data_IF_821891655376
#
_entry.id   IF_821891655376
#
_cell.length_a   1.000
_cell.length_b   1.000
_cell.length_c   1.000
_cell.angle_alpha   90.00
_cell.angle_beta   90.00
_cell.angle_gamma   90.00
#
_symmetry.space_group_name_H-M   'P 1'
#
loop_
_entity.id
_entity.type
_entity.pdbx_description
1 polymer ?
#
# COMPACT_ATOMS: atom_id res chain seq x y z
N UNK A 1 -28.77 -4.61 -4.29
CA UNK A 1 -29.06 -6.14 -3.03
C UNK A 1 -28.49 -7.20 -4.00
N UNK A 2 -29.35 -7.55 -4.74
CA UNK A 2 -29.13 -9.26 -5.58
C UNK A 2 -27.24 -9.34 -5.78
N UNK A 3 -26.89 -8.70 -5.90
CA UNK A 3 -24.98 -8.83 -6.30
C UNK A 3 -24.62 -9.24 -4.81
N UNK A 4 -24.80 -8.58 -3.46
CA UNK A 4 -24.53 -9.73 -2.63
C UNK A 4 -24.72 -10.71 -2.00
N UNK A 5 -25.98 -10.92 -2.53
CA UNK A 5 -26.69 -12.30 -1.85
C UNK A 5 -25.77 -13.38 -2.52
N UNK A 6 -25.03 -13.12 -4.40
CA UNK A 6 -24.48 -14.16 -4.89
C UNK A 6 -23.36 -14.31 -4.09
N UNK A 7 -22.59 -13.39 -3.70
CA UNK A 7 -20.95 -13.41 -3.08
C UNK A 7 -21.55 -13.97 -2.00
N UNK A 8 -22.68 -13.90 -1.29
CA UNK A 8 -22.02 -15.24 -0.11
C UNK A 8 -22.49 -16.82 -0.49
N UNK A 9 -23.60 -16.71 -1.51
CA UNK A 9 -23.31 -18.21 -1.91
C UNK A 9 -21.73 -18.82 -2.45
N UNK A 10 -21.15 -17.75 -2.67
CA UNK A 10 -19.58 -18.46 -2.92
C UNK A 10 -19.06 -18.37 -2.15
N UNK A 11 -18.89 -17.93 -1.05
CA UNK A 11 -18.24 -18.47 0.03
C UNK A 11 -18.66 -19.53 0.89
N UNK A 12 -20.24 -19.69 0.85
CA UNK A 12 -20.67 -21.09 1.47
C UNK A 12 -20.28 -22.31 0.78
N UNK A 13 -19.71 -22.07 -0.35
CA UNK A 13 -19.20 -23.37 -1.63
C UNK A 13 -18.12 -23.82 -1.06
N UNK A 14 -16.82 -22.75 -0.63
CA UNK A 14 -15.65 -23.48 -0.70
C UNK A 14 -15.72 -23.76 0.76
N UNK A 15 -16.15 -23.70 1.58
CA UNK A 15 -16.27 -24.34 3.28
C UNK A 15 -16.52 -25.56 3.47
N UNK A 16 -16.87 -26.25 2.77
CA UNK A 16 -17.21 -27.96 2.55
C UNK A 16 -16.36 -28.68 2.13
N UNK A 17 -14.75 -29.02 2.54
CA UNK A 17 -14.22 -30.06 2.12
C UNK A 17 -13.04 -30.17 2.86
N UNK A 18 -12.54 -30.52 3.62
CA UNK A 18 -11.46 -30.87 4.54
C UNK A 18 -12.08 -31.45 6.03
N UNK A 19 -13.00 -32.25 6.36
CA UNK A 19 -13.19 -33.16 7.14
C UNK A 19 -12.70 -34.64 6.95
N UNK A 20 -11.68 -34.64 7.30
CA UNK A 20 -11.29 -36.40 7.51
C UNK A 20 -11.10 -36.57 9.27
N UNK A 21 -11.37 -37.56 10.00
CA UNK A 21 -11.18 -38.07 11.09
C UNK A 21 -11.32 -39.60 10.53
N UNK A 22 -10.55 -40.32 11.21
CA UNK A 22 -10.61 -41.28 11.46
C UNK A 22 -9.30 -42.59 11.40
N UNK A 23 -8.60 -43.51 12.08
CA UNK A 23 -8.79 -44.23 13.21
C UNK A 23 -7.30 -44.82 13.75
N UNK A 24 -7.37 -44.55 15.27
CA UNK A 24 -6.18 -45.71 15.95
C UNK A 24 -7.27 -47.33 15.66
N UNK A 25 -5.67 -47.77 15.14
CA UNK A 25 -5.82 -49.64 15.64
C UNK A 25 -3.92 -50.39 15.82
N UNK A 26 -4.65 -50.96 16.66
CA UNK A 26 -3.07 -51.58 17.55
C UNK A 26 -2.34 -52.31 16.44
N UNK A 27 -1.26 -52.00 16.92
CA UNK A 27 0.42 -53.50 16.80
C UNK A 27 -0.10 -54.67 16.33
N UNK A 28 0.31 -55.53 16.19
CA UNK A 28 2.05 -56.17 16.67
C UNK A 28 3.45 -55.72 15.77
N UNK A 29 4.04 -55.55 16.92
CA UNK A 29 5.47 -56.14 16.69
C UNK A 29 6.29 -57.14 15.38
N UNK A 30 7.11 -56.83 14.98
CA UNK A 30 8.18 -57.54 14.47
C UNK A 30 9.59 -56.94 14.33
N UNK A 31 10.36 -57.22 14.94
CA UNK A 31 11.56 -56.92 14.41
C UNK A 31 12.48 -56.19 13.31
N UNK A 32 14.00 -56.19 13.15
CA UNK A 32 14.62 -55.96 12.05
C UNK A 32 14.64 -55.13 10.87
N UNK A 33 15.14 -53.95 10.69
CA UNK A 33 16.41 -53.98 10.54
C UNK A 33 17.13 -52.34 10.52
N UNK A 34 18.05 -52.08 11.10
CA UNK A 34 19.26 -51.28 11.07
C UNK A 34 19.00 -50.41 9.51
N UNK A 35 18.90 -49.50 9.25
CA UNK A 35 19.68 -48.58 8.09
C UNK A 35 19.55 -47.53 8.35
N UNK A 36 20.90 -46.52 8.48
CA UNK A 36 21.82 -45.95 8.74
C UNK A 36 20.65 -44.48 8.57
N UNK A 37 20.01 -44.22 8.90
CA UNK A 37 19.52 -42.72 9.06
C UNK A 37 20.17 -41.96 9.32
N UNK A 38 21.24 -41.86 8.31
CA UNK A 38 22.03 -40.42 8.31
C UNK A 38 21.38 -39.00 9.02
N UNK A 39 21.55 -38.95 10.17
CA UNK A 39 21.21 -37.66 11.08
C UNK A 39 22.09 -36.51 10.82
N UNK A 40 21.85 -36.36 10.07
CA UNK A 40 22.57 -34.88 9.36
C UNK A 40 22.56 -34.11 11.33
N UNK A 41 23.70 -33.47 11.43
CA UNK A 41 23.60 -33.02 12.88
C UNK A 41 22.62 -31.82 12.87
N UNK A 42 21.95 -31.92 13.66
CA UNK A 42 21.31 -30.51 14.07
C UNK A 42 22.20 -29.68 14.53
N UNK A 43 22.09 -28.72 13.54
CA UNK A 43 23.12 -27.20 14.42
C UNK A 43 22.28 -26.53 15.08
N UNK A 44 23.29 -26.52 15.97
CA UNK A 44 23.71 -26.02 17.62
C UNK A 44 22.35 -24.59 17.45
N UNK A 45 22.03 -24.02 18.65
CA UNK A 45 20.85 -23.22 18.80
C UNK A 45 21.45 -22.02 18.40
N UNK A 46 22.62 -22.12 19.03
CA UNK A 46 23.64 -20.51 18.95
C UNK A 46 24.14 -20.89 17.57
N UNK A 47 24.16 -21.37 16.73
CA UNK A 47 24.99 -21.15 15.30
C UNK A 47 23.65 -21.16 14.28
N UNK A 48 22.52 -21.19 14.63
CA UNK A 48 21.08 -20.45 13.93
C UNK A 48 20.75 -19.16 14.37
N UNK A 49 21.33 -18.75 15.39
CA UNK A 49 21.15 -17.62 16.12
C UNK A 49 22.17 -16.74 15.43
N UNK A 50 23.27 -17.20 14.95
CA UNK A 50 24.64 -16.44 14.70
C UNK A 50 24.45 -16.13 13.21
N UNK A 51 24.01 -17.38 12.55
CA UNK A 51 23.60 -17.17 10.74
C UNK A 51 22.44 -16.54 10.56
N UNK A 52 21.25 -16.09 11.24
CA UNK A 52 20.24 -15.32 11.31
C UNK A 52 21.00 -13.98 11.65
N UNK A 53 21.67 -13.37 12.34
CA UNK A 53 22.19 -12.50 12.46
C UNK A 53 23.16 -12.05 11.34
N UNK A 54 23.96 -12.79 10.88
CA UNK A 54 24.64 -12.54 9.51
C UNK A 54 23.98 -12.31 8.27
N UNK A 55 22.91 -12.84 8.51
CA UNK A 55 21.69 -12.77 7.47
C UNK A 55 21.27 -11.11 7.19
N UNK A 56 21.07 -10.90 8.25
CA UNK A 56 20.74 -9.39 8.94
C UNK A 56 21.81 -8.26 8.54
N UNK A 57 22.95 -9.25 8.65
CA UNK A 57 24.14 -7.58 8.51
C UNK A 57 24.71 -8.18 7.13
N UNK A 58 24.13 -9.20 6.16
CA UNK A 58 25.13 -8.47 4.94
C UNK A 58 24.55 -8.16 4.26
N UNK A 59 25.86 -7.15 3.25
CA UNK A 59 25.34 -5.99 2.30
C UNK A 59 24.97 -6.64 1.02
N UNK A 60 24.80 -7.40 1.45
CA UNK A 60 25.23 -8.53 -0.47
C UNK A 60 23.72 -9.06 -0.99
N UNK A 61 22.86 -8.77 -0.46
CA UNK A 61 21.08 -9.49 -0.71
C UNK A 61 20.28 -8.10 -0.65
N UNK A 62 19.39 -8.31 -1.41
CA UNK A 62 17.94 -7.50 -0.92
C UNK A 62 17.54 -7.79 0.32
N UNK A 63 16.97 -6.31 1.11
CA UNK A 63 17.24 -6.32 2.56
C UNK A 63 15.68 -6.98 2.68
N UNK A 64 14.79 -6.92 1.49
CA UNK A 64 14.00 -8.19 2.13
C UNK A 64 14.57 -9.62 2.12
N UNK A 65 14.88 -9.82 0.99
CA UNK A 65 15.15 -11.10 1.24
C UNK A 65 16.22 -11.88 2.17
N UNK A 66 16.87 -11.36 2.42
CA UNK A 66 18.20 -11.13 3.94
C UNK A 66 16.49 -11.13 5.00
N UNK A 67 15.79 -10.25 5.08
CA UNK A 67 15.16 -10.41 6.50
C UNK A 67 14.45 -11.35 6.85
N UNK A 68 13.87 -12.10 5.44
CA UNK A 68 13.23 -13.18 5.23
C UNK A 68 13.96 -14.19 6.08
N UNK A 69 15.48 -14.64 5.46
CA UNK A 69 16.25 -15.76 5.44
C UNK A 69 16.13 -15.75 7.14
N UNK A 70 16.49 -14.36 7.53
CA UNK A 70 16.85 -14.23 8.90
C UNK A 70 15.62 -14.21 10.42
N UNK A 71 14.45 -14.37 9.76
CA UNK A 71 13.26 -14.58 10.00
C UNK A 71 12.68 -16.61 10.05
N UNK A 72 13.40 -17.04 9.05
CA UNK A 72 12.81 -18.37 8.77
C UNK A 72 14.20 -19.35 10.23
N UNK A 73 15.29 -18.68 9.62
CA UNK A 73 16.56 -18.95 10.86
C UNK A 73 16.11 -19.24 12.25
N UNK A 74 15.34 -18.26 12.85
CA UNK A 74 14.92 -17.45 14.17
C UNK A 74 13.11 -18.10 14.16
N UNK A 75 12.39 -18.31 13.01
CA UNK A 75 11.29 -19.04 13.58
C UNK A 75 11.97 -20.81 13.46
N UNK A 76 12.88 -21.72 12.89
CA UNK A 76 13.42 -22.44 12.64
C UNK A 76 13.96 -22.92 14.84
N UNK A 77 14.94 -22.03 14.89
CA UNK A 77 15.64 -22.22 16.33
C UNK A 77 13.94 -22.15 17.17
N UNK A 78 13.23 -21.10 17.48
CA UNK A 78 12.35 -21.13 18.08
C UNK A 78 11.78 -22.67 18.66
N UNK A 79 11.18 -23.37 16.96
CA UNK A 79 10.50 -24.55 17.21
C UNK A 79 11.05 -25.44 17.25
N UNK A 80 12.62 -25.67 16.74
CA UNK A 80 13.30 -26.99 17.18
C UNK A 80 13.95 -26.82 18.56
N UNK A 81 14.35 -25.93 18.94
CA UNK A 81 14.83 -26.04 20.30
C UNK A 81 14.18 -24.73 21.51
N UNK A 82 13.07 -25.10 22.13
CA UNK A 82 12.27 -24.67 23.02
C UNK A 82 12.69 -24.60 24.16
N UNK A 83 13.49 -25.06 24.69
CA UNK A 83 14.16 -24.86 25.99
C UNK A 83 15.72 -24.19 26.26
N UNK A 84 15.60 -23.47 24.63
CA UNK A 84 17.17 -23.12 24.46
C UNK A 84 16.88 -21.26 25.63
N UNK A 85 18.06 -21.46 26.38
CA UNK A 85 18.57 -19.83 26.52
C UNK A 85 18.33 -18.87 25.21
N UNK A 86 18.53 -19.08 24.11
CA UNK A 86 18.38 -18.17 22.59
C UNK A 86 16.91 -18.20 22.58
N UNK A 87 15.45 -18.67 23.10
CA UNK A 87 14.52 -18.96 22.34
C UNK A 87 13.67 -17.59 22.50
N UNK A 88 13.85 -16.67 24.00
CA UNK A 88 13.70 -15.28 23.79
C UNK A 88 14.30 -14.14 23.37
N UNK A 89 15.39 -14.66 22.99
CA UNK A 89 15.77 -13.57 21.87
C UNK A 89 15.86 -13.89 20.12
N UNK A 90 15.31 -15.43 20.26
CA UNK A 90 14.68 -15.36 19.14
C UNK A 90 13.10 -14.74 18.96
N UNK A 91 12.16 -15.14 19.83
CA UNK A 91 11.22 -14.04 19.68
C UNK A 91 11.38 -12.59 19.28
N UNK A 92 12.06 -11.81 20.48
CA UNK A 92 12.38 -10.89 20.82
C UNK A 92 12.49 -10.10 19.37
N UNK A 93 13.40 -10.81 18.54
CA UNK A 93 14.32 -10.60 17.42
C UNK A 93 13.22 -10.62 16.43
N UNK A 94 12.66 -11.91 15.88
CA UNK A 94 11.41 -11.53 15.58
C UNK A 94 10.04 -10.35 15.43
N UNK A 95 9.63 -10.33 16.64
CA UNK A 95 8.93 -9.48 16.99
C UNK A 95 9.68 -8.09 17.06
N UNK A 96 11.12 -7.65 16.71
CA UNK A 96 11.22 -6.08 16.24
C UNK A 96 11.56 -6.74 14.49
N UNK A 97 11.46 -7.37 14.11
CA UNK A 97 11.26 -7.42 12.67
C UNK A 97 9.93 -7.11 12.03
N UNK A 98 9.03 -7.84 12.28
CA UNK A 98 7.82 -7.25 12.42
C UNK A 98 7.26 -6.15 12.80
N UNK A 99 7.55 -5.41 13.15
CA UNK A 99 7.57 -4.20 13.95
C UNK A 99 7.92 -3.24 13.02
N UNK A 100 9.29 -3.69 12.99
CA UNK A 100 10.13 -2.34 11.61
C UNK A 100 9.11 -2.95 10.47
N UNK A 101 8.84 -4.06 9.80
CA UNK A 101 8.27 -4.11 8.69
C UNK A 101 7.09 -3.14 8.54
N UNK A 102 6.00 -3.40 9.34
CA UNK A 102 4.95 -2.79 10.11
C UNK A 102 4.95 -0.85 10.20
N UNK A 103 5.98 -0.62 10.67
CA UNK A 103 6.75 0.98 10.73
C UNK A 103 6.56 1.63 9.06
N UNK A 104 7.51 0.82 8.21
CA UNK A 104 7.89 0.72 7.15
C UNK A 104 6.66 0.96 5.94
N UNK A 105 5.70 -0.07 6.38
CA UNK A 105 4.59 0.02 5.24
C UNK A 105 3.71 1.36 6.05
N UNK A 106 3.79 1.56 6.94
CA UNK A 106 2.67 2.92 7.50
C UNK A 106 3.57 4.10 6.69
N UNK A 107 4.66 4.28 6.87
CA UNK A 107 5.87 5.23 6.15
C UNK A 107 5.83 5.45 4.90
N UNK A 108 5.47 4.58 4.07
CA UNK A 108 5.18 3.96 2.75
C UNK A 108 4.02 4.91 2.36
N UNK A 109 2.69 4.30 3.33
CA UNK A 109 1.45 4.67 3.08
C UNK A 109 1.04 6.14 3.16
N UNK A 110 2.24 6.79 4.44
CA UNK A 110 1.61 8.23 4.83
C UNK A 110 2.83 8.74 3.68
N UNK A 111 4.01 8.40 2.89
CA UNK A 111 4.87 8.68 1.80
C UNK A 111 3.75 9.40 0.30
N UNK A 112 3.36 8.24 0.36
CA UNK A 112 2.23 8.28 -1.34
C UNK A 112 0.64 9.28 -0.34
N UNK A 113 0.60 9.26 0.88
CA UNK A 113 -1.01 9.98 1.42
C UNK A 113 -0.23 11.68 1.01
N UNK A 114 0.77 12.22 1.81
CA UNK A 114 2.09 13.32 1.12
C UNK A 114 2.18 13.60 -0.39
N UNK A 115 2.11 12.64 -1.32
CA UNK A 115 2.26 12.89 -2.51
C UNK A 115 1.10 13.24 -3.18
N UNK A 116 0.20 12.33 -3.05
CA UNK A 116 -1.06 12.70 -3.24
C UNK A 116 -1.73 14.00 -3.25
N UNK A 117 -1.32 14.27 -2.04
CA UNK A 117 -2.14 15.85 -0.98
C UNK A 117 -1.24 16.66 -1.98
N UNK A 118 0.01 16.52 -1.97
CA UNK A 118 0.77 17.55 -3.12
C UNK A 118 0.63 18.01 -4.38
N UNK A 119 0.27 16.97 -4.97
CA UNK A 119 -0.41 16.45 -6.93
C UNK A 119 -1.95 17.50 -6.29
N UNK A 120 -2.82 17.15 -5.47
CA UNK A 120 -3.55 17.77 -5.47
C UNK A 120 -3.64 19.37 -5.58
N UNK A 121 -3.18 20.23 -4.56
CA UNK A 121 -2.86 21.15 -4.02
C UNK A 121 -2.18 21.66 -5.25
N UNK A 122 -0.94 21.03 -6.08
CA UNK A 122 -0.95 21.69 -6.93
C UNK A 122 -2.16 22.28 -8.66
N UNK A 123 -2.83 21.18 -8.55
CA UNK A 123 -4.15 20.84 -9.30
C UNK A 123 -5.19 22.31 -8.99
N UNK A 124 -4.72 21.93 -8.03
CA UNK A 124 -5.98 23.66 -7.15
C UNK A 124 -5.69 24.75 -6.96
N UNK A 125 -4.42 24.80 -7.14
CA UNK A 125 -3.34 26.09 -7.64
C UNK A 125 -3.04 26.58 -8.99
N UNK A 126 -3.27 25.73 -9.80
CA UNK A 126 -3.42 25.66 -11.40
C UNK A 126 -4.86 25.87 -11.99
N UNK A 127 -5.98 25.41 -11.65
CA UNK A 127 -7.23 25.83 -11.51
C UNK A 127 -7.85 27.48 -11.11
N UNK A 128 -7.07 27.63 -10.04
CA UNK A 128 -7.18 28.64 -9.25
C UNK A 128 -6.78 29.94 -9.99
N UNK A 129 -5.80 29.93 -10.50
CA UNK A 129 -4.70 30.75 -11.40
C UNK A 129 -5.86 30.97 -12.87
N UNK A 130 -6.35 29.49 -13.48
CA UNK A 130 -6.80 29.81 -14.72
C UNK A 130 -8.40 30.29 -14.30
N UNK A 131 -8.59 30.19 -13.20
CA UNK A 131 -10.35 30.84 -13.01
C UNK A 131 -10.07 32.41 -12.45
N UNK A 132 -8.85 33.04 -12.42
CA UNK A 132 -8.30 34.05 -11.59
C UNK A 132 -8.38 34.74 -13.01
N UNK A 133 -7.67 34.29 -14.32
CA UNK A 133 -7.28 34.50 -15.56
C UNK A 133 -8.57 34.66 -16.30
N UNK A 134 -9.22 33.73 -16.20
CA UNK A 134 -10.54 34.34 -16.97
C UNK A 134 -11.34 35.41 -16.53
N UNK A 135 -11.56 35.28 -15.24
CA UNK A 135 -11.86 35.98 -14.65
C UNK A 135 -11.60 38.16 -15.24
N UNK A 136 -10.30 37.73 -14.94
CA UNK A 136 -9.68 38.97 -15.38
C UNK A 136 -9.92 39.72 -17.08
N UNK A 137 -9.92 38.65 -18.17
CA UNK A 137 -10.14 38.46 -19.21
C UNK A 137 -11.74 39.14 -19.35
N UNK A 138 -12.86 38.49 -18.61
CA UNK A 138 -13.99 38.82 -18.48
C UNK A 138 -14.63 40.22 -18.27
N UNK A 139 -13.67 40.92 -17.49
CA UNK A 139 -13.55 41.80 -16.69
C UNK A 139 -13.10 43.03 -18.00
N UNK A 140 -11.98 43.04 -18.82
CA UNK A 140 -12.08 43.48 -19.93
C UNK A 140 -13.00 43.33 -21.00
N UNK A 141 -13.38 42.38 -21.37
CA UNK A 141 -14.28 42.40 -22.42
C UNK A 141 -15.56 42.74 -22.07
N UNK A 142 -15.94 42.69 -20.42
CA UNK A 142 -16.83 43.69 -20.05
C UNK A 142 -17.02 45.20 -19.84
N UNK A 143 -16.00 45.63 -19.53
CA UNK A 143 -15.21 47.14 -19.72
C UNK A 143 -15.38 47.40 -21.43
N UNK A 144 -14.70 46.66 -22.09
CA UNK A 144 -14.96 47.08 -23.86
C UNK A 144 -15.63 47.06 -24.17
N UNK A 145 -16.87 46.28 -23.95
CA UNK A 145 -18.48 45.86 -24.25
C UNK A 145 -19.21 47.59 -23.79
N UNK A 146 -18.87 47.75 -22.35
CA UNK A 146 -19.67 49.07 -22.09
C UNK A 146 -19.58 50.41 -23.06
N UNK A 147 -17.87 50.65 -23.22
CA UNK A 147 -17.20 51.17 -23.86
C UNK A 147 -18.16 51.74 -25.77
N UNK A 148 -18.30 50.27 -26.09
CA UNK A 148 -18.72 50.31 -27.57
C UNK A 148 -20.50 50.61 -27.24
N UNK A 149 -21.53 50.19 -26.46
CA UNK A 149 -22.70 50.77 -26.20
C UNK A 149 -22.58 51.64 -26.31
N UNK A 150 -21.75 52.86 -25.53
CA UNK A 150 -21.78 54.47 -25.16
C UNK A 150 -21.52 54.49 -26.51
N UNK A 151 -20.58 54.16 -27.09
CA UNK A 151 -20.31 54.76 -28.74
C UNK A 151 -21.69 54.68 -29.37
N UNK A 152 -22.22 53.01 -29.59
CA UNK A 152 -23.62 53.04 -30.01
C UNK A 152 -24.28 53.77 -30.04
N UNK A 153 -24.81 54.55 -28.60
CA UNK A 153 -25.86 55.47 -28.00
C UNK A 153 -25.37 56.71 -28.72
N UNK A 154 -24.52 57.16 -28.99
CA UNK A 154 -23.90 58.56 -29.52
C UNK A 154 -24.20 58.35 -30.41
N UNK A 155 -23.70 57.56 -31.90
CA UNK A 155 -24.15 57.70 -33.04
C UNK A 155 -25.44 57.35 -33.40
N UNK A 156 -26.27 56.13 -32.43
CA UNK A 156 -27.63 56.72 -32.35
C UNK A 156 -28.78 58.04 -32.63
N UNK A 157 -27.91 59.01 -31.13
CA UNK A 157 -28.20 60.63 -31.12
C UNK A 157 -27.99 61.00 -32.35
N UNK A 158 -26.55 60.87 -33.06
CA UNK A 158 -26.43 61.47 -34.17
C UNK A 158 -27.41 61.37 -35.18
N UNK A 159 -27.43 60.25 -35.44
CA UNK A 159 -28.38 59.89 -36.72
C UNK A 159 -29.99 60.38 -36.77
N UNK A 160 -30.51 60.22 -35.10
CA UNK A 160 -31.41 61.16 -35.18
C UNK A 160 -31.22 61.93 -35.36
N UNK A 161 -30.78 62.80 -34.60
CA UNK A 161 -29.94 64.42 -35.10
C UNK A 161 -30.51 64.64 -36.23
N UNK A 162 -29.68 64.35 -37.01
CA UNK A 162 -29.32 64.25 -39.10
C UNK A 162 -31.20 64.31 -39.89
N UNK A 163 -31.80 62.82 -38.88
CA UNK A 163 -33.29 63.03 -39.69
C UNK A 163 -33.89 63.80 -39.27
N UNK A 164 -33.89 64.32 -38.30
CA UNK A 164 -35.15 65.47 -37.81
C UNK A 164 -34.49 66.76 -38.59
N UNK A 165 -33.31 67.21 -38.55
CA UNK A 165 -32.98 68.26 -38.95
C UNK A 165 -32.75 68.18 -41.34
N UNK A 166 -33.56 67.16 -41.74
CA UNK A 166 -33.67 66.72 -42.92
C UNK A 166 -35.23 66.55 -43.52
N UNK A 167 -36.05 66.73 -42.28
CA UNK A 167 -38.00 66.98 -42.09
C UNK A 167 -38.30 68.36 -41.85
#
# INVERSE_FOLDING_TARGET
MKKIAVLFTCIFLLGACAADRTAVTKEPVTETNNLDRATTPLPPAEDLLIEAATALTQPNGTETGNGLKARALLARLTQSYPDSKWLNTAEALILLMDLQQACEEKMKGSLRLCEGLLSQKTKCEESENQCRQETIRLLQENEQLKKDLQNLKNLEIELEKRNRGLR
#
